data_IF_655027919550
#
_entry.id   IF_655027919550
#
_cell.length_a   1.000
_cell.length_b   1.000
_cell.length_c   1.000
_cell.angle_alpha   90.00
_cell.angle_beta   90.00
_cell.angle_gamma   90.00
#
_symmetry.space_group_name_H-M   'P 1'
#
loop_
_entity.id
_entity.type
_entity.pdbx_description
1 polymer ?
#
# COMPACT_ATOMS: atom_id res chain seq x y z
N UNK A 1 -18.96 8.98 0.89
CA UNK A 1 -18.34 8.19 2.02
C UNK A 1 -17.85 6.86 0.70
N UNK A 2 -16.71 7.03 0.20
CA UNK A 2 -15.91 5.34 -0.14
C UNK A 2 -15.32 5.09 0.92
N UNK A 3 -15.96 3.71 0.79
CA UNK A 3 -15.32 2.76 2.04
C UNK A 3 -14.36 1.08 1.71
N UNK A 4 -13.39 0.63 2.02
CA UNK A 4 -12.41 0.10 1.71
C UNK A 4 -12.97 -1.25 2.72
N UNK A 5 -14.00 -1.77 2.16
CA UNK A 5 -14.86 -3.30 3.11
C UNK A 5 -14.45 -4.41 2.43
N UNK A 6 -14.06 -4.37 0.83
CA UNK A 6 -14.42 -5.60 0.01
C UNK A 6 -12.73 -6.26 0.45
N UNK A 7 -12.30 -6.26 1.42
CA UNK A 7 -10.76 -6.79 1.69
C UNK A 7 -11.35 -8.21 3.04
N UNK A 8 -10.63 -9.14 2.65
CA UNK A 8 -11.03 -10.79 2.85
C UNK A 8 -10.07 -10.52 3.69
N UNK A 9 -8.34 -10.47 3.79
CA UNK A 9 -7.04 -10.72 4.51
C UNK A 9 -6.32 -9.09 5.10
N UNK A 10 -7.55 -8.17 5.33
CA UNK A 10 -7.06 -6.96 5.87
C UNK A 10 -8.86 -6.74 6.66
N UNK A 11 -8.47 -6.69 7.93
CA UNK A 11 -9.86 -5.72 8.73
C UNK A 11 -9.28 -4.94 9.69
N UNK A 12 -9.91 -3.64 9.92
CA UNK A 12 -9.76 -3.12 10.77
C UNK A 12 -10.46 -3.49 12.28
N UNK A 13 -10.37 -4.18 12.94
CA UNK A 13 -10.87 -4.53 14.41
C UNK A 13 -11.55 -3.73 15.39
N UNK A 14 -10.59 -2.74 16.10
CA UNK A 14 -11.01 -1.90 16.66
C UNK A 14 -9.98 -0.62 16.34
N UNK A 15 -10.83 0.30 17.26
CA UNK A 15 -9.80 1.68 17.37
C UNK A 15 -10.05 2.11 18.50
N UNK A 16 -9.46 2.99 19.18
CA UNK A 16 -9.59 3.83 20.41
C UNK A 16 -8.05 4.28 21.30
N UNK A 17 -7.83 5.38 22.10
CA UNK A 17 -6.69 5.34 22.81
C UNK A 17 -5.68 5.85 22.23
N UNK A 18 -6.10 6.06 20.79
CA UNK A 18 -4.64 7.06 20.28
C UNK A 18 -4.18 5.41 19.29
N UNK A 19 -5.10 4.31 19.32
CA UNK A 19 -4.48 3.39 18.35
C UNK A 19 -5.53 2.57 18.01
N UNK A 20 -4.85 1.35 16.98
CA UNK A 20 -5.59 0.58 16.19
C UNK A 20 -5.26 -0.30 16.14
N UNK A 21 -6.16 -1.57 15.81
CA UNK A 21 -6.16 -2.53 16.04
C UNK A 21 -6.65 -3.71 14.67
N UNK A 22 -5.75 -3.87 14.22
CA UNK A 22 -6.00 -4.52 12.58
C UNK A 22 -5.54 -6.00 12.30
N UNK A 23 -6.34 -6.91 11.62
CA UNK A 23 -5.77 -8.04 11.28
C UNK A 23 -5.26 -8.07 9.98
N UNK A 24 -3.90 -8.44 9.42
CA UNK A 24 -3.36 -8.66 8.11
C UNK A 24 -3.20 -10.22 8.06
N UNK A 25 -3.96 -11.01 7.21
CA UNK A 25 -3.88 -11.88 6.86
C UNK A 25 -4.25 -12.80 8.19
N UNK A 26 -3.13 -13.84 8.96
CA UNK A 26 -3.34 -14.46 10.22
C UNK A 26 -3.04 -13.46 11.15
N UNK A 27 -2.14 -12.25 10.89
CA UNK A 27 -1.93 -12.06 12.07
C UNK A 27 -2.21 -10.13 12.52
N UNK A 28 -2.40 -10.13 14.06
CA UNK A 28 -2.77 -9.57 14.90
C UNK A 28 -2.04 -8.37 15.10
N UNK A 29 -2.13 -7.04 14.28
CA UNK A 29 -0.67 -6.00 14.70
C UNK A 29 -1.58 -4.49 15.18
N UNK A 30 -1.05 -4.54 16.75
CA UNK A 30 -1.42 -3.03 16.81
C UNK A 30 -1.16 -1.57 17.21
N UNK A 31 -1.43 -0.64 16.58
CA UNK A 31 -0.29 0.41 15.87
C UNK A 31 -0.76 1.81 16.57
N UNK A 32 -0.13 2.60 16.37
CA UNK A 32 -1.22 4.11 16.75
C UNK A 32 -1.33 5.23 15.41
N UNK A 33 -3.03 5.60 16.23
CA UNK A 33 -3.39 5.77 15.11
C UNK A 33 -3.88 7.32 16.30
N UNK A 34 -2.99 8.43 16.12
CA UNK A 34 -3.53 9.60 16.87
C UNK A 34 -4.65 10.28 16.91
N UNK A 35 -5.62 9.67 15.74
CA UNK A 35 -7.37 10.04 15.08
C UNK A 35 -7.97 9.67 16.23
N UNK A 36 -7.57 8.41 16.38
CA UNK A 36 -9.11 7.63 17.28
C UNK A 36 -8.75 7.90 18.65
N UNK A 37 -9.12 9.16 19.35
CA UNK A 37 -9.24 9.68 20.23
C UNK A 37 -10.24 9.52 21.54
N UNK A 38 -11.32 8.28 20.91
CA UNK A 38 -12.39 8.10 21.50
C UNK A 38 -11.93 6.85 22.42
N UNK A 39 -12.36 6.27 23.53
CA UNK A 39 -11.86 5.57 24.40
C UNK A 39 -11.74 3.72 23.47
N UNK A 40 -11.33 3.22 24.06
CA UNK A 40 -11.31 1.50 23.30
C UNK A 40 -12.37 1.10 24.31
N UNK A 41 -13.58 0.46 23.72
CA UNK A 41 -14.82 -0.18 23.66
C UNK A 41 -14.68 -1.27 23.60
N UNK A 42 -13.98 -2.02 22.96
CA UNK A 42 -13.94 -3.16 22.37
C UNK A 42 -12.97 -4.14 23.70
N UNK A 43 -12.85 -5.49 23.15
CA UNK A 43 -12.87 -6.65 23.74
C UNK A 43 -11.32 -6.72 24.49
N UNK A 44 -10.97 -5.99 25.24
CA UNK A 44 -9.21 -5.77 26.21
C UNK A 44 -8.88 -7.04 26.09
N UNK A 45 -8.99 -8.24 25.37
CA UNK A 45 -8.68 -9.79 25.33
C UNK A 45 -7.84 -9.31 24.12
N UNK A 46 -8.72 -9.08 23.58
CA UNK A 46 -8.23 -9.07 21.81
C UNK A 46 -6.98 -7.54 21.42
N UNK A 47 -7.36 -6.21 22.11
CA UNK A 47 -6.17 -5.81 22.37
C UNK A 47 -4.37 -5.86 23.51
N UNK A 48 -4.91 -6.83 24.02
CA UNK A 48 -3.69 -7.33 24.79
C UNK A 48 -3.19 -9.01 23.88
N UNK A 49 -4.17 -9.34 23.18
CA UNK A 49 -3.74 -10.80 22.47
C UNK A 49 -3.01 -10.44 21.07
N UNK A 50 -2.50 -9.49 20.78
CA UNK A 50 -1.94 -9.23 19.34
C UNK A 50 -0.44 -9.70 19.10
N UNK A 51 0.25 -9.90 18.03
CA UNK A 51 1.27 -10.77 17.06
C UNK A 51 2.50 -10.07 17.64
N UNK A 52 1.97 -8.76 17.15
CA UNK A 52 2.75 -7.13 17.59
C UNK A 52 2.47 -5.62 17.75
N UNK A 53 2.93 -5.05 18.22
CA UNK A 53 2.42 -3.97 18.84
C UNK A 53 3.51 -2.67 18.68
N UNK A 54 3.26 -1.76 17.59
CA UNK A 54 4.33 -1.11 17.27
C UNK A 54 4.45 0.57 18.69
N UNK A 55 5.39 0.39 19.16
CA UNK A 55 5.37 1.58 20.17
C UNK A 55 6.03 2.96 19.45
N UNK A 56 5.41 3.93 19.35
CA UNK A 56 5.89 5.45 18.57
C UNK A 56 7.06 5.94 19.81
N UNK A 57 7.89 6.57 19.53
CA UNK A 57 8.95 7.34 19.91
C UNK A 57 8.53 8.52 20.00
N UNK A 58 8.70 9.87 21.26
CA UNK A 58 8.50 11.17 21.31
C UNK A 58 9.69 11.71 20.65
N UNK A 59 10.49 10.95 20.57
CA UNK A 59 11.62 11.94 19.19
C UNK A 59 11.63 11.21 17.95
N UNK A 60 10.65 10.64 17.64
CA UNK A 60 10.48 9.86 16.34
C UNK A 60 11.05 8.87 16.01
N UNK A 61 9.96 8.26 15.10
CA UNK A 61 10.12 6.95 14.32
C UNK A 61 9.39 5.81 15.84
N UNK A 62 10.19 4.89 15.89
CA UNK A 62 9.24 3.84 17.00
C UNK A 62 10.31 2.43 16.84
N UNK A 63 9.61 1.67 17.38
CA UNK A 63 10.05 0.12 17.16
C UNK A 63 9.05 -0.61 17.61
N UNK A 64 9.26 -2.16 17.07
CA UNK A 64 8.22 -3.48 17.03
C UNK A 64 8.42 -4.45 18.46
N UNK A 65 7.16 -4.52 19.66
CA UNK A 65 7.54 -5.16 20.14
C UNK A 65 6.51 -6.69 19.79
N UNK A 66 6.92 -7.59 19.58
CA UNK A 66 6.89 -8.91 19.06
C UNK A 66 6.54 -9.54 19.95
N UNK A 67 4.90 -9.83 20.44
CA UNK A 67 4.72 -10.74 21.42
C UNK A 67 4.57 -12.39 21.00
N UNK A 68 4.49 -12.85 19.79
CA UNK A 68 5.03 -13.57 19.08
C UNK A 68 5.77 -13.84 18.02
N UNK A 69 5.95 -14.79 17.34
CA UNK A 69 6.56 -15.20 16.19
C UNK A 69 6.28 -14.60 14.73
N UNK A 70 6.64 -13.57 14.60
CA UNK A 70 6.39 -13.45 13.16
C UNK A 70 7.02 -13.78 11.96
N UNK A 71 6.61 -14.19 10.67
CA UNK A 71 7.88 -14.48 9.62
C UNK A 71 8.23 -12.80 9.23
N UNK A 72 9.09 -12.68 8.47
CA UNK A 72 9.89 -11.17 8.43
C UNK A 72 8.81 -10.30 7.45
N UNK A 73 8.15 -11.61 6.87
CA UNK A 73 7.27 -11.11 5.83
C UNK A 73 6.65 -12.09 5.51
N UNK A 74 4.71 -11.27 4.72
CA UNK A 74 3.94 -12.64 4.52
C UNK A 74 2.82 -11.63 2.91
N UNK A 75 2.35 -12.55 2.87
CA UNK A 75 1.45 -12.13 1.31
C UNK A 75 -0.23 -11.56 1.83
N UNK A 76 -0.91 -10.96 1.53
CA UNK A 76 -2.31 -10.69 2.28
C UNK A 76 -2.75 -10.58 0.29
N UNK A 77 -3.75 -10.70 -0.14
CA UNK A 77 -4.88 -10.70 -1.08
C UNK A 77 -5.75 -9.43 -0.82
N UNK A 78 -6.10 -8.69 -1.75
CA UNK A 78 -6.94 -8.16 -1.84
C UNK A 78 -7.63 -8.54 -3.97
N UNK A 79 -8.78 -9.07 -4.19
CA UNK A 79 -9.36 -9.74 -5.05
C UNK A 79 -8.09 -10.79 -5.63
N UNK A 80 -7.82 -10.44 -6.93
CA UNK A 80 -6.76 -10.79 -7.31
C UNK A 80 -5.53 -10.82 -7.32
N UNK A 81 -4.92 -9.40 -6.85
CA UNK A 81 -3.90 -8.45 -6.44
C UNK A 81 -3.71 -9.54 -5.07
N UNK A 82 -2.02 -9.69 -5.14
CA UNK A 82 -0.94 -9.78 -4.26
C UNK A 82 -0.06 -8.75 -3.40
N UNK A 83 -0.19 -8.66 -2.44
CA UNK A 83 0.96 -7.82 -1.72
C UNK A 83 1.78 -8.41 -0.72
N UNK A 84 2.97 -8.27 -0.30
CA UNK A 84 3.88 -8.56 0.32
C UNK A 84 3.73 -7.66 1.45
N UNK A 85 3.52 -7.95 3.18
CA UNK A 85 3.69 -6.82 4.22
C UNK A 85 4.27 -7.36 5.15
N UNK A 86 5.13 -6.50 5.87
CA UNK A 86 5.94 -6.55 6.91
C UNK A 86 6.22 -5.82 8.04
N UNK A 87 6.09 -6.20 9.56
CA UNK A 87 6.64 -4.79 10.28
C UNK A 87 7.91 -4.28 9.69
N UNK A 88 7.91 -2.94 9.28
CA UNK A 88 8.92 -2.08 8.82
C UNK A 88 9.36 -1.38 9.71
N UNK A 89 11.12 -0.30 9.75
CA UNK A 89 11.48 0.24 10.62
C UNK A 89 10.51 1.52 11.25
N UNK A 90 9.12 1.80 10.49
CA UNK A 90 8.07 2.64 10.51
C UNK A 90 6.74 2.00 10.97
N UNK A 91 5.44 2.26 11.27
CA UNK A 91 4.26 2.34 12.13
C UNK A 91 3.56 1.36 10.13
N UNK A 92 4.00 2.02 9.11
CA UNK A 92 3.22 1.19 8.34
C UNK A 92 3.98 -0.17 8.04
N UNK A 93 2.86 -0.90 7.15
CA UNK A 93 3.25 -2.38 6.89
C UNK A 93 3.49 -3.01 5.24
N UNK A 94 3.79 -1.55 4.70
CA UNK A 94 3.89 -1.72 3.29
C UNK A 94 2.99 -1.89 1.98
N UNK A 95 1.50 -1.37 2.53
CA UNK A 95 0.33 -1.43 1.46
C UNK A 95 -0.46 -0.26 3.12
N UNK A 96 -1.32 0.27 2.09
CA UNK A 96 -1.96 1.33 2.72
C UNK A 96 -3.16 0.67 2.26
N UNK A 97 -4.34 -0.10 2.93
CA UNK A 97 -5.37 -0.80 2.61
C UNK A 97 -6.73 0.11 2.03
N UNK A 98 -6.84 1.04 2.68
CA UNK A 98 -7.93 1.80 2.23
C UNK A 98 -7.40 2.64 1.06
N UNK A 99 -6.55 2.21 0.49
CA UNK A 99 -6.42 2.73 -1.08
C UNK A 99 -7.17 1.82 -1.99
N UNK A 100 -7.61 0.50 -1.66
CA UNK A 100 -8.18 -0.25 -2.25
C UNK A 100 -9.29 0.21 -3.08
N UNK A 101 -10.20 1.04 -2.35
CA UNK A 101 -11.30 1.85 -3.35
C UNK A 101 -10.93 2.29 -4.56
N UNK A 102 -9.38 3.22 -4.40
CA UNK A 102 -8.89 4.01 -5.43
C UNK A 102 -8.10 2.75 -6.59
N UNK A 103 -8.14 1.58 -5.98
CA UNK A 103 -7.54 0.55 -6.69
C UNK A 103 -8.87 0.29 -7.61
N UNK A 104 -9.62 -0.50 -6.92
CA UNK A 104 -10.96 -1.00 -7.86
C UNK A 104 -11.11 0.77 -9.05
N UNK A 105 -11.38 1.37 -8.14
CA UNK A 105 -11.67 3.03 -9.29
C UNK A 105 -10.72 3.31 -10.73
N UNK A 106 -9.40 2.84 -10.06
CA UNK A 106 -8.61 2.45 -11.19
C UNK A 106 -8.58 1.79 -12.64
N UNK A 107 -8.88 0.52 -11.72
CA UNK A 107 -9.28 -0.76 -12.93
C UNK A 107 -10.70 -0.12 -13.63
N UNK A 108 -12.07 0.03 -12.71
CA UNK A 108 -12.82 0.01 -13.42
C UNK A 108 -12.65 1.23 -14.58
N UNK A 109 -11.91 2.21 -14.66
CA UNK A 109 -11.36 3.54 -15.33
C UNK A 109 -10.76 2.81 -16.84
N UNK A 110 -9.49 2.10 -16.44
CA UNK A 110 -9.00 1.46 -17.72
C UNK A 110 -10.05 -0.06 -18.27
N UNK A 111 -10.80 -0.21 -17.88
CA UNK A 111 -11.41 -1.57 -18.20
C UNK A 111 -12.25 -0.53 -19.34
N UNK A 112 -12.74 0.09 -18.90
CA UNK A 112 -14.07 0.76 -19.41
C UNK A 112 -13.56 1.66 -20.47
N UNK A 113 -12.39 1.82 -21.16
CA UNK A 113 -11.64 2.73 -21.96
C UNK A 113 -11.71 2.69 -23.40
N UNK A 114 -11.95 0.95 -23.86
CA UNK A 114 -12.22 0.47 -25.00
C UNK A 114 -10.63 0.70 -25.58
N UNK A 115 -10.05 0.62 -25.08
CA UNK A 115 -8.46 0.76 -25.49
C UNK A 115 -7.15 0.76 -24.46
N UNK A 116 -6.21 0.64 -24.97
CA UNK A 116 -5.15 0.59 -24.26
C UNK A 116 -4.50 2.31 -23.49
N UNK A 117 -4.37 1.98 -22.22
CA UNK A 117 -3.91 3.43 -21.37
C UNK A 117 -2.50 3.32 -20.85
N UNK A 118 -2.19 4.60 -20.19
CA UNK A 118 -0.58 5.02 -20.54
C UNK A 118 -0.71 5.45 -18.82
N UNK A 119 -0.41 4.97 -17.89
CA UNK A 119 -0.38 5.66 -16.36
C UNK A 119 1.07 6.30 -16.54
N UNK A 120 1.35 7.23 -15.57
CA UNK A 120 2.11 7.39 -14.52
C UNK A 120 1.80 7.43 -13.67
N UNK A 121 2.17 6.72 -12.38
CA UNK A 121 2.06 6.66 -11.17
C UNK A 121 3.18 6.89 -10.47
N UNK A 122 3.70 8.12 -9.83
CA UNK A 122 4.04 9.14 -8.94
C UNK A 122 3.88 9.10 -7.62
N UNK A 123 5.32 9.29 -6.91
CA UNK A 123 5.50 8.77 -4.77
C UNK A 123 5.09 7.22 -4.88
N UNK A 124 5.12 6.67 -6.11
CA UNK A 124 4.19 5.53 -6.48
C UNK A 124 4.68 3.96 -5.42
N UNK A 125 5.55 4.14 -4.32
CA UNK A 125 6.11 3.68 -2.87
C UNK A 125 5.79 1.95 -3.63
N UNK A 126 5.35 0.77 -2.53
CA UNK A 126 5.60 -0.36 -2.75
C UNK A 126 4.39 -1.21 -4.11
N UNK A 127 4.07 0.02 -4.75
CA UNK A 127 3.29 -0.49 -6.18
C UNK A 127 1.51 -0.84 -5.94
N UNK A 128 0.80 -0.63 -5.29
CA UNK A 128 -0.36 -0.98 -4.81
C UNK A 128 -1.37 -0.14 -6.02
N UNK A 129 -1.36 1.13 -6.71
CA UNK A 129 -1.68 1.48 -7.59
C UNK A 129 -1.57 0.89 -9.18
N UNK A 130 0.15 0.56 -9.11
CA UNK A 130 0.68 0.36 -10.27
C UNK A 130 0.13 -1.37 -10.96
N UNK A 131 0.13 -2.06 -9.30
CA UNK A 131 -0.38 -3.65 -9.72
C UNK A 131 -1.61 -3.56 -10.19
N UNK A 132 -2.77 -2.65 -9.72
CA UNK A 132 -4.41 -2.62 -10.08
C UNK A 132 -4.06 -1.72 -11.72
N UNK A 133 -2.99 -1.09 -11.43
CA UNK A 133 -3.26 -0.44 -12.92
C UNK A 133 -3.12 -1.56 -14.14
N UNK A 134 -1.98 -1.99 -13.91
CA UNK A 134 -1.22 -3.57 -15.10
C UNK A 134 -2.10 -4.58 -14.94
N UNK A 135 -2.61 -4.91 -13.74
CA UNK A 135 -3.55 -6.22 -13.95
C UNK A 135 -4.90 -5.63 -14.66
N UNK A 136 -5.51 -4.40 -14.70
CA UNK A 136 -6.67 -3.56 -15.58
C UNK A 136 -6.02 -3.66 -17.50
N UNK A 137 -4.83 -3.95 -17.62
CA UNK A 137 -3.91 -3.92 -18.48
C UNK A 137 -3.67 -2.70 -19.37
N UNK A 138 -3.15 -1.52 -18.11
CA UNK A 138 -2.72 -0.44 -18.33
C UNK A 138 -0.73 -0.81 -18.79
N UNK A 139 -0.39 0.11 -19.62
CA UNK A 139 1.45 0.51 -19.74
C UNK A 139 1.52 1.29 -18.71
N UNK A 140 2.59 1.40 -17.35
CA UNK A 140 2.72 1.72 -16.23
C UNK A 140 3.93 2.68 -16.42
N UNK A 141 3.91 3.52 -16.08
CA UNK A 141 5.59 4.33 -15.53
C UNK A 141 5.58 4.19 -13.99
N UNK A 142 6.10 3.76 -13.16
CA UNK A 142 6.27 3.75 -11.90
C UNK A 142 7.52 4.62 -11.37
N UNK A 143 7.17 5.93 -10.40
CA UNK A 143 8.05 6.27 -9.99
C UNK A 143 8.28 6.49 -8.76
N UNK A 144 9.42 6.11 -7.88
CA UNK A 144 9.37 6.42 -6.64
C UNK A 144 10.95 6.81 -6.24
N UNK A 145 11.65 7.87 -5.51
CA UNK A 145 12.50 7.74 -5.08
C UNK A 145 13.43 6.84 -4.52
N UNK A 146 13.12 5.83 -3.38
CA UNK A 146 13.31 5.05 -2.82
C UNK A 146 13.41 3.71 -3.99
N UNK A 147 15.04 3.09 -4.01
CA UNK A 147 15.53 2.06 -4.69
C UNK A 147 14.76 0.42 -3.99
N UNK A 148 14.52 0.81 -2.81
CA UNK A 148 13.98 -0.36 -2.21
C UNK A 148 12.08 -0.57 -1.85
N UNK A 149 11.75 0.59 -1.95
CA UNK A 149 10.54 0.79 -2.83
C UNK A 149 9.76 0.09 -4.13
N UNK A 150 10.89 0.62 -4.82
CA UNK A 150 10.86 0.42 -6.50
C UNK A 150 10.89 -1.60 -6.28
N UNK A 151 12.10 -1.93 -6.13
CA UNK A 151 12.23 -3.55 -5.76
C UNK A 151 11.19 -3.82 -5.38
N UNK A 152 10.54 -3.28 -4.20
CA UNK A 152 9.01 -4.06 -3.38
C UNK A 152 7.85 -3.84 -3.99
N UNK A 153 7.80 -2.97 -5.32
CA UNK A 153 6.77 -2.87 -6.18
C UNK A 153 7.23 -3.40 -7.54
N UNK A 154 8.32 -4.22 -7.36
CA UNK A 154 8.63 -5.16 -8.52
C UNK A 154 8.05 -6.35 -8.57
N UNK A 155 8.50 -6.82 -7.16
CA UNK A 155 8.06 -7.92 -6.35
C UNK A 155 6.79 -8.46 -6.07
N UNK A 156 5.61 -7.47 -5.76
CA UNK A 156 4.13 -7.47 -5.83
C UNK A 156 3.69 -7.60 -6.78
N UNK A 157 4.25 -6.87 -8.08
CA UNK A 157 3.74 -7.16 -9.78
C UNK A 157 4.10 -9.16 -9.83
N UNK A 158 5.02 -9.35 -9.94
CA UNK A 158 5.37 -10.64 -9.70
C UNK A 158 4.36 -11.68 -9.07
N UNK A 159 4.07 -11.03 -7.99
CA UNK A 159 3.64 -12.05 -6.95
C UNK A 159 2.22 -11.84 -7.02
N UNK A 160 1.46 -11.08 -7.85
CA UNK A 160 0.81 -10.62 -8.55
C UNK A 160 0.18 -11.03 -9.81
N UNK A 161 1.47 -11.98 -10.63
CA UNK A 161 1.25 -12.97 -11.40
C UNK A 161 1.76 -11.97 -13.24
N UNK A 162 1.82 -10.77 -12.69
CA UNK A 162 1.57 -9.49 -13.46
C UNK A 162 3.17 -9.40 -14.08
N UNK A 163 4.21 -10.11 -13.92
CA UNK A 163 5.89 -9.61 -14.22
C UNK A 163 6.32 -9.78 -15.93
N UNK A 164 5.10 -10.09 -16.44
CA UNK A 164 5.05 -9.87 -18.04
C UNK A 164 4.31 -8.72 -18.48
N UNK A 165 3.30 -7.76 -17.84
CA UNK A 165 2.74 -6.42 -18.09
C UNK A 165 3.64 -5.37 -18.22
N UNK A 166 4.11 -4.41 -18.99
CA UNK A 166 4.51 -3.46 -19.65
C UNK A 166 4.85 -2.38 -18.41
N UNK A 167 5.70 -2.58 -17.40
CA UNK A 167 5.71 -1.93 -15.95
C UNK A 167 7.06 -1.24 -16.59
N UNK A 168 7.21 0.17 -16.39
CA UNK A 168 8.58 0.95 -16.28
C UNK A 168 8.87 1.34 -15.13
N UNK A 169 10.10 0.77 -14.24
CA UNK A 169 9.95 1.38 -13.23
C UNK A 169 11.05 2.05 -13.06
N UNK A 170 11.03 3.20 -12.56
CA UNK A 170 12.30 4.14 -12.21
C UNK A 170 11.76 4.59 -11.26
N UNK A 171 13.77 4.69 -10.29
CA UNK A 171 14.00 5.02 -9.64
C UNK A 171 14.82 6.78 -9.88
N UNK A 172 14.07 7.65 -9.47
CA UNK A 172 14.63 8.87 -9.41
C UNK A 172 13.33 9.88 -8.42
N UNK A 173 13.77 11.28 -8.19
CA UNK A 173 12.73 12.45 -7.81
C UNK A 173 12.06 12.59 -8.55
N UNK A 174 10.74 12.73 -8.05
CA UNK A 174 9.48 12.45 -8.69
C UNK A 174 9.35 14.30 -9.28
N UNK A 175 9.82 15.04 -9.00
CA UNK A 175 9.75 16.54 -9.47
C UNK A 175 10.41 16.54 -10.76
N UNK A 176 11.87 16.43 -10.57
CA UNK A 176 13.15 15.97 -12.05
C UNK A 176 12.51 15.35 -12.77
N UNK A 177 12.15 14.15 -12.17
CA UNK A 177 11.60 12.67 -13.80
C UNK A 177 10.17 13.61 -14.21
N UNK A 178 9.40 14.45 -13.80
CA UNK A 178 8.18 14.88 -14.18
C UNK A 178 8.98 15.46 -15.30
N UNK A 179 9.97 16.92 -15.09
CA UNK A 179 10.03 17.88 -15.46
C UNK A 179 10.60 17.83 -17.06
N UNK A 180 11.67 16.22 -16.49
CA UNK A 180 12.59 16.14 -17.64
C UNK A 180 11.24 15.34 -18.84
N UNK A 181 10.25 14.51 -18.37
CA UNK A 181 8.87 14.30 -19.54
C UNK A 181 8.29 15.26 -19.97
N UNK A 182 7.97 16.50 -19.26
CA UNK A 182 7.63 17.52 -20.08
C UNK A 182 8.38 18.45 -20.97
N UNK A 183 9.54 18.12 -20.93
CA UNK A 183 10.48 18.35 -21.76
C UNK A 183 10.73 17.74 -22.85
N UNK A 184 10.68 16.75 -23.28
CA UNK A 184 10.43 15.66 -24.01
C UNK A 184 9.05 15.54 -24.24
N UNK A 185 8.32 16.23 -24.24
CA UNK A 185 7.07 16.03 -24.70
C UNK A 185 6.12 14.76 -24.45
N UNK A 186 6.14 14.04 -23.42
CA UNK A 186 5.71 13.01 -22.87
C UNK A 186 4.64 13.06 -22.51
N UNK A 187 3.43 12.15 -23.34
CA UNK A 187 2.31 12.01 -22.90
C UNK A 187 1.86 10.96 -22.14
N UNK A 188 0.44 11.02 -21.02
CA UNK A 188 0.11 9.96 -20.48
C UNK A 188 -1.51 10.01 -20.68
N UNK A 189 -2.08 9.05 -20.16
CA UNK A 189 -3.37 9.32 -20.40
C UNK A 189 -4.24 9.33 -18.69
N UNK A 190 -3.43 8.86 -17.80
CA UNK A 190 -4.06 9.15 -16.17
C UNK A 190 -2.64 9.18 -15.59
N UNK A 191 -3.07 9.90 -14.77
CA UNK A 191 -1.68 10.35 -13.46
C UNK A 191 -2.08 9.98 -12.27
N UNK A 192 -1.78 9.48 -11.34
CA UNK A 192 -1.69 8.96 -9.95
C UNK A 192 -0.56 9.57 -9.67
N UNK A 193 -0.68 10.09 -8.04
CA UNK A 193 0.11 10.84 -7.50
C UNK A 193 -0.42 11.09 -5.74
N UNK A 194 0.81 10.56 -5.26
CA UNK A 194 0.33 10.56 -3.59
C UNK A 194 1.55 11.00 -2.75
N UNK A 195 1.98 12.26 -3.19
CA UNK A 195 2.88 12.76 -2.26
C UNK A 195 2.50 12.74 -0.29
N UNK A 196 4.10 12.78 -0.27
CA UNK A 196 4.15 12.14 1.37
C UNK A 196 3.81 13.98 2.14
#
# INVERSE_FOLDING_TARGET
MLLADDWKDYELIDTGGGEKLERWGRYTLRRPDPQAIWPITGDEKAWRNVDAHYHRSSSGGGSWEYLRKLPPQWTVKYAELEFHVEPTGFKHTGLFPEQAVNWKWIEDRINGAGRKISVLNLFAYTGGATVAAAHAGAEVCHVDASKGMVTRAKENLALSKLGDRPVRFIVDDVVKFVARENRRGRKYDAVIMDPP
#
